data_IF_530655413127
#
_entry.id   IF_530655413127
#
_cell.length_a   1.000
_cell.length_b   1.000
_cell.length_c   1.000
_cell.angle_alpha   90.00
_cell.angle_beta   90.00
_cell.angle_gamma   90.00
#
_symmetry.space_group_name_H-M   'P 1'
#
loop_
_entity.id
_entity.type
_entity.pdbx_description
1 polymer ?
#
# COMPACT_ATOMS: atom_id res chain seq x y z
N UNK A 1 10.02 32.75 10.96
CA UNK A 1 11.01 33.31 11.09
C UNK A 1 11.87 32.28 10.75
N UNK A 2 12.68 32.07 9.41
CA UNK A 2 13.71 30.73 9.30
C UNK A 2 14.98 30.90 10.50
N UNK A 3 14.92 29.93 10.88
CA UNK A 3 16.65 29.90 11.65
C UNK A 3 17.04 28.34 10.90
N UNK A 4 18.05 28.72 10.26
CA UNK A 4 18.69 27.81 9.45
C UNK A 4 20.00 27.04 11.22
N UNK A 5 19.43 25.63 11.30
CA UNK A 5 20.56 24.66 11.91
C UNK A 5 21.92 24.58 11.25
N UNK A 6 22.98 24.54 12.18
CA UNK A 6 24.20 24.79 11.92
C UNK A 6 24.24 23.40 11.23
N UNK A 7 23.64 21.95 11.53
CA UNK A 7 24.38 20.77 11.30
C UNK A 7 23.39 19.83 10.21
N UNK A 8 23.18 20.69 9.37
CA UNK A 8 23.26 19.81 7.70
C UNK A 8 22.26 18.83 8.02
N UNK A 9 21.40 18.20 8.77
CA UNK A 9 19.82 17.15 8.91
C UNK A 9 18.61 18.11 9.04
N UNK A 10 17.75 17.24 7.64
CA UNK A 10 16.41 17.20 8.06
C UNK A 10 15.74 18.86 8.35
N UNK A 11 15.01 19.62 7.73
CA UNK A 11 14.56 20.60 7.98
C UNK A 11 13.24 20.20 8.77
N UNK A 12 13.50 20.20 10.38
CA UNK A 12 12.07 20.25 10.72
C UNK A 12 11.23 21.45 11.40
N UNK A 13 10.20 21.52 10.61
CA UNK A 13 9.02 22.49 11.04
C UNK A 13 8.71 22.14 12.87
N UNK A 14 9.11 23.11 13.46
CA UNK A 14 8.73 22.74 14.71
C UNK A 14 7.60 24.12 14.87
N UNK A 15 6.23 23.76 15.42
CA UNK A 15 5.38 24.94 14.99
C UNK A 15 4.82 25.06 17.03
N UNK A 16 4.92 26.35 17.44
CA UNK A 16 4.58 26.92 18.44
C UNK A 16 3.37 27.22 18.18
N UNK A 17 2.01 26.90 19.39
CA UNK A 17 1.03 26.56 19.73
C UNK A 17 0.24 27.31 19.28
N UNK A 18 0.43 28.86 18.33
CA UNK A 18 -0.81 29.11 17.84
C UNK A 18 -1.13 29.10 16.29
N UNK A 19 -0.62 28.60 15.57
CA UNK A 19 -0.65 27.95 14.62
C UNK A 19 -2.61 26.82 14.37
N UNK A 20 -2.73 26.43 15.74
CA UNK A 20 -3.68 25.30 16.05
C UNK A 20 -5.05 25.90 16.28
N UNK A 21 -4.85 27.26 16.53
CA UNK A 21 -6.25 28.13 16.85
C UNK A 21 -6.89 28.60 15.47
N UNK A 22 -6.88 28.61 14.40
CA UNK A 22 -6.81 28.98 13.41
C UNK A 22 -7.21 28.03 12.40
N UNK A 23 -6.50 26.46 12.47
CA UNK A 23 -7.93 25.35 11.58
C UNK A 23 -8.94 25.48 12.69
N UNK A 24 -9.53 25.43 13.73
CA UNK A 24 -10.56 24.91 14.97
C UNK A 24 -11.80 25.71 13.64
N UNK A 25 -11.52 27.14 13.82
CA UNK A 25 -12.73 27.87 13.25
C UNK A 25 -13.08 27.77 11.80
N UNK A 26 -12.23 27.02 10.72
CA UNK A 26 -12.81 26.86 9.70
C UNK A 26 -13.87 25.33 9.92
N UNK A 27 -13.47 24.49 10.75
CA UNK A 27 -14.72 23.57 11.16
C UNK A 27 -16.17 23.78 11.74
N UNK A 28 -16.58 25.34 12.41
CA UNK A 28 -18.19 25.44 12.83
C UNK A 28 -18.44 26.35 11.75
N UNK A 29 -17.67 26.75 10.66
CA UNK A 29 -18.21 27.05 9.36
C UNK A 29 -19.60 26.78 7.99
N UNK A 30 -19.35 25.04 8.19
CA UNK A 30 -19.65 24.23 7.06
C UNK A 30 -20.94 23.72 7.71
N UNK A 31 -21.86 24.16 8.41
CA UNK A 31 -23.05 23.63 8.97
C UNK A 31 -24.46 24.42 8.22
N UNK A 32 -24.79 25.01 7.17
CA UNK A 32 -26.30 25.04 6.36
C UNK A 32 -26.19 25.48 5.51
N UNK A 33 -26.55 24.67 4.45
CA UNK A 33 -26.77 25.26 3.13
C UNK A 33 -27.36 24.14 1.73
N UNK A 34 -28.36 23.98 1.38
CA UNK A 34 -28.72 23.41 0.15
C UNK A 34 -28.35 22.25 -0.32
N UNK A 35 -29.72 21.20 -0.66
CA UNK A 35 -29.88 20.33 -1.47
C UNK A 35 -29.53 21.07 -3.62
N UNK A 36 -28.96 19.57 -3.60
CA UNK A 36 -29.22 19.58 -4.78
C UNK A 36 -29.17 18.10 -5.33
N UNK A 37 -30.41 17.92 -6.27
CA UNK A 37 -30.89 16.15 -6.37
C UNK A 37 -29.81 16.22 -8.10
N UNK A 38 -29.10 15.10 -8.29
CA UNK A 38 -29.01 14.04 -9.32
C UNK A 38 -28.48 12.92 -9.51
N UNK A 39 -29.68 12.11 -9.73
CA UNK A 39 -29.77 10.49 -9.62
C UNK A 39 -28.45 10.34 -10.60
N UNK A 40 -27.34 9.45 -10.37
CA UNK A 40 -26.45 8.91 -11.27
C UNK A 40 -26.10 6.97 -10.40
N UNK A 41 -27.33 6.57 -11.61
CA UNK A 41 -27.43 5.10 -11.72
C UNK A 41 -26.61 3.86 -10.84
N UNK A 42 -25.98 3.29 -10.57
CA UNK A 42 -25.11 2.20 -10.65
C UNK A 42 -25.36 1.41 -12.19
N UNK A 43 -24.77 1.18 -12.92
CA UNK A 43 -25.05 -0.04 -13.48
C UNK A 43 -24.54 -1.17 -13.59
N UNK A 44 -25.23 -2.10 -13.16
CA UNK A 44 -25.88 -3.44 -13.06
C UNK A 44 -25.03 -4.52 -14.51
N UNK A 45 -23.68 -4.50 -14.47
CA UNK A 45 -23.69 -5.48 -15.68
C UNK A 45 -23.90 -7.07 -15.45
N UNK A 46 -24.86 -7.53 -15.86
CA UNK A 46 -25.25 -8.58 -16.53
C UNK A 46 -24.32 -9.14 -17.51
N UNK A 47 -23.33 -9.65 -17.61
CA UNK A 47 -22.84 -9.99 -18.82
C UNK A 47 -22.27 -11.84 -18.67
N UNK A 48 -22.69 -12.66 -19.67
CA UNK A 48 -22.43 -13.81 -19.97
C UNK A 48 -21.15 -14.49 -20.36
N UNK A 49 -20.53 -15.29 -19.95
CA UNK A 49 -19.69 -16.36 -20.26
C UNK A 49 -19.48 -16.43 -22.09
N UNK A 50 -18.63 -15.57 -23.06
CA UNK A 50 -18.10 -16.51 -23.79
C UNK A 50 -16.82 -16.87 -23.81
N UNK A 51 -16.95 -18.67 -24.17
CA UNK A 51 -15.68 -19.72 -24.21
C UNK A 51 -14.72 -19.19 -25.45
N UNK A 52 -13.54 -18.76 -25.28
CA UNK A 52 -12.96 -18.93 -26.45
C UNK A 52 -12.01 -19.81 -25.23
N UNK A 53 -11.87 -21.09 -26.88
CA UNK A 53 -10.79 -22.38 -26.46
C UNK A 53 -9.52 -22.07 -27.18
N UNK A 54 -8.44 -21.64 -26.06
CA UNK A 54 -7.26 -21.91 -26.32
C UNK A 54 -6.24 -22.25 -25.45
N UNK A 55 -5.73 -23.22 -25.68
CA UNK A 55 -4.87 -24.13 -24.60
C UNK A 55 -3.52 -23.67 -24.51
N UNK A 56 -2.72 -23.46 -23.12
CA UNK A 56 -1.55 -22.80 -22.53
C UNK A 56 -1.84 -22.60 -21.27
N UNK A 57 -1.68 -23.71 -20.48
CA UNK A 57 -1.78 -23.65 -19.36
C UNK A 57 -0.22 -22.90 -18.90
N UNK A 58 -0.35 -21.75 -17.53
CA UNK A 58 0.86 -21.41 -17.31
C UNK A 58 -0.17 -20.12 -16.16
N UNK A 59 -0.89 -20.29 -15.49
CA UNK A 59 -0.98 -18.90 -14.74
C UNK A 59 0.05 -18.30 -13.58
N UNK A 60 0.49 -17.24 -14.25
CA UNK A 60 1.38 -16.30 -13.69
C UNK A 60 0.32 -15.49 -12.70
N UNK A 61 1.46 -14.58 -11.57
CA UNK A 61 0.86 -15.32 -10.58
C UNK A 61 0.19 -13.51 -9.47
N UNK A 62 0.27 -13.62 -8.32
CA UNK A 62 -1.02 -13.39 -6.79
C UNK A 62 -0.80 -13.47 -5.25
N UNK A 63 -0.26 -12.97 -4.51
CA UNK A 63 0.27 -13.21 -3.06
C UNK A 63 0.06 -14.64 -2.88
N UNK A 64 1.02 -15.37 -1.95
CA UNK A 64 1.16 -16.75 -1.23
C UNK A 64 1.91 -17.01 -0.97
N UNK A 65 1.80 -18.31 0.07
CA UNK A 65 3.45 -18.54 1.13
C UNK A 65 4.03 -19.55 0.11
N UNK A 66 5.13 -19.59 0.47
CA UNK A 66 6.66 -20.93 -0.64
C UNK A 66 5.33 -22.35 -0.29
N UNK A 67 5.43 -23.03 -1.35
CA UNK A 67 4.69 -24.23 -1.22
C UNK A 67 5.20 -25.36 -0.25
N UNK A 68 4.42 -25.62 0.91
CA UNK A 68 4.27 -26.78 1.62
C UNK A 68 4.83 -26.08 2.91
N UNK A 69 5.35 -24.51 3.03
CA UNK A 69 5.37 -23.98 4.19
C UNK A 69 4.18 -23.11 4.90
N UNK A 70 2.77 -23.31 4.61
CA UNK A 70 1.97 -23.06 5.25
C UNK A 70 1.33 -23.10 6.60
N UNK A 71 1.86 -24.45 6.87
CA UNK A 71 1.72 -24.62 8.71
C UNK A 71 2.97 -24.32 9.38
N UNK A 72 3.93 -24.05 8.60
CA UNK A 72 5.13 -22.76 9.40
C UNK A 72 4.60 -21.44 9.63
N UNK A 73 4.31 -20.87 8.35
CA UNK A 73 3.26 -19.46 8.70
C UNK A 73 2.82 -19.56 9.54
N UNK A 74 1.36 -20.09 9.68
CA UNK A 74 0.29 -20.27 10.98
C UNK A 74 0.52 -20.88 11.96
N UNK A 75 1.53 -21.37 11.92
CA UNK A 75 2.24 -22.03 13.68
C UNK A 75 2.99 -20.84 13.87
N UNK A 76 3.76 -20.16 13.40
CA UNK A 76 5.32 -19.05 13.78
C UNK A 76 4.62 -17.43 13.80
N UNK A 77 3.85 -17.40 12.76
CA UNK A 77 3.34 -16.09 12.37
C UNK A 77 2.07 -15.75 11.99
N UNK A 78 0.93 -16.17 12.73
CA UNK A 78 -0.84 -16.59 13.15
C UNK A 78 -0.98 -15.18 12.76
N UNK A 79 -0.96 -14.75 13.03
CA UNK A 79 -1.52 -13.03 12.43
C UNK A 79 -1.23 -12.59 11.21
N UNK A 80 0.00 -12.61 10.68
CA UNK A 80 0.34 -12.30 9.37
C UNK A 80 -0.14 -13.90 8.61
N UNK A 81 -0.40 -14.66 8.57
CA UNK A 81 -1.09 -16.06 8.04
C UNK A 81 -2.38 -15.59 7.61
N UNK A 82 -2.84 -15.20 8.77
CA UNK A 82 -4.84 -14.71 8.47
C UNK A 82 -4.81 -13.24 7.76
N UNK A 83 -3.64 -12.62 8.22
CA UNK A 83 -4.01 -11.03 7.21
C UNK A 83 -3.34 -11.46 5.71
N UNK A 84 -2.38 -11.98 5.39
CA UNK A 84 -2.05 -12.61 3.85
C UNK A 84 -3.32 -13.76 3.17
N UNK A 85 -4.02 -14.02 3.86
CA UNK A 85 -5.47 -14.75 3.32
C UNK A 85 -6.53 -14.52 3.60
N UNK A 86 -6.93 -13.44 4.05
CA UNK A 86 -8.19 -12.62 4.66
C UNK A 86 -8.58 -11.48 5.04
N UNK A 87 -7.26 -10.62 5.00
CA UNK A 87 -7.56 -9.05 5.29
C UNK A 87 -6.80 -8.68 3.28
N UNK A 88 -5.50 -8.84 3.58
CA UNK A 88 -5.14 -8.18 2.16
C UNK A 88 -5.90 -8.12 0.87
N UNK A 89 -6.10 -9.24 0.85
CA UNK A 89 -6.98 -9.25 -0.74
C UNK A 89 -8.10 -8.02 -1.01
N UNK A 90 -8.38 -7.99 0.66
CA UNK A 90 -9.78 -6.37 0.46
C UNK A 90 -8.80 -4.94 0.43
N UNK A 91 -7.85 -5.14 0.26
CA UNK A 91 -6.95 -3.85 0.39
C UNK A 91 -7.28 -3.52 -1.28
N UNK A 92 -7.53 -4.08 -2.06
CA UNK A 92 -7.62 -3.22 -3.62
C UNK A 92 -9.17 -3.11 -3.56
N UNK A 93 -9.86 -2.65 -2.07
CA UNK A 93 -11.33 -1.85 -2.33
C UNK A 93 -11.14 -0.22 -2.15
N UNK A 94 -9.80 -0.32 -1.00
CA UNK A 94 -9.15 1.31 -1.62
C UNK A 94 -8.72 1.77 -2.87
N UNK A 95 -10.07 2.64 -2.90
CA UNK A 95 -9.80 3.39 -4.88
C UNK A 95 -7.87 3.89 -4.77
N UNK A 96 -7.52 4.95 -3.68
CA UNK A 96 -6.12 5.08 -3.69
C UNK A 96 -5.28 3.88 -3.29
N UNK A 97 -5.62 2.69 -2.83
CA UNK A 97 -4.24 1.90 -2.57
C UNK A 97 -4.24 1.00 -4.49
N UNK A 98 -5.65 0.80 -4.89
CA UNK A 98 -6.04 -0.01 -6.16
C UNK A 98 -5.26 1.06 -7.70
N UNK A 99 -5.76 2.61 -7.73
CA UNK A 99 -5.21 3.16 -8.75
C UNK A 99 -3.39 3.25 -8.69
N UNK A 100 -2.68 3.72 -7.81
CA UNK A 100 -1.79 3.31 -7.48
C UNK A 100 -1.04 2.66 -7.46
N UNK A 101 -1.71 1.12 -6.99
CA UNK A 101 -0.63 0.08 -7.72
C UNK A 101 -0.92 -0.29 -9.48
N UNK A 102 -2.25 0.22 -10.12
CA UNK A 102 -2.52 -0.08 -11.41
C UNK A 102 -1.30 0.91 -12.08
N UNK A 103 -1.02 2.37 -11.86
CA UNK A 103 -0.25 3.20 -12.19
C UNK A 103 0.74 2.70 -12.59
N UNK A 104 1.30 2.42 -10.85
CA UNK A 104 3.09 1.97 -10.66
C UNK A 104 3.54 0.59 -12.17
N UNK A 105 2.45 -0.11 -12.18
CA UNK A 105 2.56 -1.76 -12.31
C UNK A 105 2.33 -1.43 -14.20
N UNK A 106 1.27 -0.62 -14.19
CA UNK A 106 0.62 -0.90 -15.56
C UNK A 106 -0.50 -1.82 -15.87
N UNK A 107 -0.37 -2.59 -15.20
CA UNK A 107 -1.78 -3.55 -14.82
C UNK A 107 -3.50 -2.76 -14.88
N UNK A 108 -4.10 -3.74 -15.67
CA UNK A 108 -5.47 -4.15 -15.10
C UNK A 108 -6.24 -3.84 -13.76
N UNK A 109 -7.16 -3.17 -13.53
CA UNK A 109 -7.78 -3.58 -12.11
C UNK A 109 -7.97 -4.76 -12.45
N UNK A 110 -8.62 -5.72 -13.05
CA UNK A 110 -8.74 -7.24 -13.13
C UNK A 110 -7.47 -7.69 -13.00
N UNK A 111 -5.98 -7.78 -13.37
CA UNK A 111 -5.02 -7.75 -12.91
C UNK A 111 -4.29 -7.70 -11.64
N UNK A 112 -4.55 -6.47 -11.30
CA UNK A 112 -4.67 -6.21 -9.78
C UNK A 112 -5.50 -6.87 -8.90
N UNK A 113 -6.89 -7.11 -9.01
CA UNK A 113 -7.74 -7.48 -8.13
C UNK A 113 -7.37 -9.22 -7.88
N UNK A 114 -6.72 -9.53 -9.59
CA UNK A 114 -6.13 -11.36 -9.37
C UNK A 114 -5.36 -10.96 -8.75
N UNK A 115 -4.14 -10.41 -8.80
CA UNK A 115 -2.38 -10.21 -8.05
C UNK A 115 -2.50 -9.84 -6.08
N UNK A 116 -3.92 -9.36 -6.23
CA UNK A 116 -4.23 -9.62 -4.31
C UNK A 116 -4.68 -10.88 -3.98
N UNK A 117 -5.73 -11.53 -4.72
CA UNK A 117 -6.24 -12.74 -4.43
C UNK A 117 -5.22 -13.61 -3.93
N UNK A 118 -5.67 -14.02 -2.41
CA UNK A 118 -4.83 -15.15 -2.32
C UNK A 118 -4.11 -16.64 -2.86
N UNK A 119 -3.42 -17.02 -2.70
CA UNK A 119 -2.67 -18.52 -3.47
C UNK A 119 -2.36 -18.14 -5.20
N UNK A 120 -2.88 -16.76 -5.83
CA UNK A 120 -2.70 -16.84 -7.10
C UNK A 120 -0.89 -16.35 -7.70
N UNK A 121 0.10 -16.33 -6.44
CA UNK A 121 1.10 -15.36 -6.06
C UNK A 121 2.91 -14.70 -6.62
N UNK A 122 3.02 -13.61 -6.43
CA UNK A 122 4.23 -13.22 -5.41
C UNK A 122 4.19 -13.83 -4.26
N UNK A 123 5.53 -14.72 -4.44
CA UNK A 123 5.48 -15.56 -2.62
C UNK A 123 5.73 -14.57 -1.97
N UNK A 124 5.27 -14.37 -0.62
CA UNK A 124 5.28 -13.99 0.38
C UNK A 124 5.88 -14.60 1.30
N UNK A 125 7.51 -14.13 1.84
CA UNK A 125 8.04 -15.10 2.56
C UNK A 125 8.91 -14.96 3.85
N UNK A 126 9.32 -15.05 4.60
CA UNK A 126 10.12 -14.66 5.64
C UNK A 126 11.53 -14.33 5.35
N UNK A 127 12.37 -13.62 6.00
CA UNK A 127 13.91 -13.01 5.83
C UNK A 127 14.79 -12.55 7.00
N UNK A 128 15.57 -13.49 7.27
CA UNK A 128 16.30 -13.16 8.23
C UNK A 128 17.18 -12.00 8.29
N UNK A 129 17.09 -10.86 7.67
CA UNK A 129 18.06 -10.46 7.36
C UNK A 129 17.19 -8.56 7.56
N UNK A 130 18.12 -7.84 8.55
CA UNK A 130 17.62 -6.52 9.22
C UNK A 130 17.78 -5.33 8.40
N UNK A 131 18.40 -5.30 7.23
CA UNK A 131 18.49 -4.23 6.80
C UNK A 131 17.56 -3.30 6.17
N UNK A 132 16.40 -4.09 5.67
CA UNK A 132 14.83 -3.33 5.57
C UNK A 132 13.69 -4.21 5.43
N UNK A 133 12.73 -3.63 5.73
CA UNK A 133 10.99 -4.29 6.04
C UNK A 133 10.76 -5.19 4.91
N UNK A 134 10.64 -4.60 3.79
CA UNK A 134 10.21 -6.05 2.68
C UNK A 134 11.73 -6.04 1.56
N UNK A 135 11.53 -6.63 0.90
CA UNK A 135 12.74 -6.82 -0.31
C UNK A 135 11.59 -7.63 -1.38
N UNK A 136 11.63 -6.55 -2.50
CA UNK A 136 12.10 -7.44 -4.21
C UNK A 136 12.46 -7.77 -4.25
N UNK A 137 12.93 -9.33 -4.18
CA UNK A 137 13.72 -10.24 -4.26
C UNK A 137 14.83 -10.15 -5.28
N UNK A 138 14.23 -10.05 -6.44
CA UNK A 138 14.66 -10.09 -7.91
C UNK A 138 15.79 -8.41 -8.09
N UNK A 139 15.23 -7.94 -7.56
CA UNK A 139 15.73 -6.61 -7.62
C UNK A 139 17.26 -6.19 -6.80
N UNK A 140 17.34 -7.51 -6.36
CA UNK A 140 19.20 -7.50 -5.65
C UNK A 140 19.54 -8.71 -6.49
N UNK A 141 18.89 -10.01 -6.13
CA UNK A 141 19.52 -11.21 -7.41
C UNK A 141 19.96 -11.39 -8.59
N UNK A 142 18.91 -10.76 -9.74
CA UNK A 142 18.74 -10.87 -10.62
C UNK A 142 18.51 -11.84 -11.25
N UNK A 143 18.23 -13.50 -10.22
CA UNK A 143 17.80 -14.39 -10.59
C UNK A 143 16.62 -14.54 -11.04
N UNK A 144 16.07 -15.72 -11.69
CA UNK A 144 14.77 -15.65 -12.63
C UNK A 144 14.01 -16.49 -11.27
N UNK A 145 14.44 -17.29 -10.61
CA UNK A 145 13.35 -18.30 -10.00
C UNK A 145 12.95 -17.12 -8.49
N UNK A 146 13.94 -16.01 -8.70
CA UNK A 146 13.10 -14.59 -7.96
C UNK A 146 12.58 -13.99 -7.85
N UNK A 147 11.65 -13.97 -9.11
CA UNK A 147 11.02 -13.17 -9.58
C UNK A 147 9.96 -12.76 -9.37
N UNK A 148 9.20 -13.63 -8.46
CA UNK A 148 8.09 -14.04 -7.70
C UNK A 148 8.14 -14.04 -6.58
N UNK A 149 8.94 -13.80 -6.10
CA UNK A 149 9.67 -13.95 -4.51
C UNK A 149 9.79 -11.90 -3.85
N UNK A 150 8.87 -12.23 -2.55
CA UNK A 150 8.84 -10.95 -2.05
C UNK A 150 9.42 -11.68 -0.85
N UNK A 151 10.64 -11.23 0.01
CA UNK A 151 10.73 -10.94 1.87
C UNK A 151 10.25 -10.09 2.52
N UNK A 152 9.64 -10.64 3.31
CA UNK A 152 9.49 -9.61 4.41
C UNK A 152 9.91 -10.09 6.02
N UNK A 153 10.77 -9.00 6.32
CA UNK A 153 11.89 -9.29 7.67
C UNK A 153 11.20 -9.74 8.51
N UNK A 154 12.24 -10.51 9.39
CA UNK A 154 11.27 -10.81 10.62
C UNK A 154 10.87 -10.37 11.84
N UNK A 155 11.86 -9.20 11.79
CA UNK A 155 11.66 -7.48 12.61
C UNK A 155 10.32 -7.23 12.29
N UNK A 156 9.64 -7.04 10.93
CA UNK A 156 8.46 -6.63 10.89
C UNK A 156 7.25 -8.02 11.38
N UNK A 157 7.72 -8.59 10.78
CA UNK A 157 6.44 -10.11 11.02
C UNK A 157 6.20 -9.83 12.66
N UNK A 158 7.67 -10.09 13.54
CA UNK A 158 7.35 -10.44 14.59
C UNK A 158 6.73 -8.92 15.07
N UNK A 159 7.09 -7.85 14.85
CA UNK A 159 6.17 -6.65 15.45
C UNK A 159 4.97 -6.93 14.64
N UNK A 160 4.13 -7.49 13.76
CA UNK A 160 3.31 -7.37 13.34
C UNK A 160 2.22 -8.51 14.08
N UNK A 161 2.82 -9.51 14.57
CA UNK A 161 2.18 -10.78 15.52
C UNK A 161 1.70 -9.59 16.58
N UNK A 162 2.34 -8.47 17.37
CA UNK A 162 2.08 -7.83 18.39
C UNK A 162 1.37 -6.68 18.16
N UNK A 163 1.39 -6.24 17.12
CA UNK A 163 1.22 -4.96 16.99
C UNK A 163 -0.73 -5.00 17.19
N UNK A 164 -1.26 -4.21 18.34
CA UNK A 164 -2.92 -3.65 17.53
C UNK A 164 -3.58 -3.73 16.34
N UNK A 165 -4.28 -5.11 15.97
CA UNK A 165 -5.03 -4.77 14.85
C UNK A 165 -6.73 -4.85 14.82
N UNK A 166 -6.85 -4.02 15.60
CA UNK A 166 -8.76 -3.80 16.18
C UNK A 166 -8.79 -2.87 14.74
N UNK A 167 -9.79 -3.39 13.73
CA UNK A 167 -10.01 -2.44 12.93
C UNK A 167 -11.06 -1.38 12.65
N UNK A 168 -11.81 -1.26 14.29
CA UNK A 168 -12.62 -0.11 14.83
C UNK A 168 -11.55 0.87 15.78
N UNK A 169 -10.13 0.75 15.60
CA UNK A 169 -9.42 1.54 16.13
C UNK A 169 -8.43 2.39 15.03
N UNK A 170 -7.83 3.49 15.55
CA UNK A 170 -7.19 3.84 14.09
C UNK A 170 -5.94 3.25 14.49
N UNK A 171 -5.36 3.05 15.54
CA UNK A 171 -4.06 2.63 15.72
C UNK A 171 -4.27 1.14 14.68
N UNK A 172 -5.53 -0.13 15.23
CA UNK A 172 -5.12 -1.38 14.18
C UNK A 172 -5.41 -0.92 13.14
N UNK A 173 -6.19 0.07 12.70
CA UNK A 173 -5.93 0.40 10.78
C UNK A 173 -4.77 0.81 10.40
N UNK A 174 -4.06 1.53 11.28
CA UNK A 174 -2.71 1.92 11.05
C UNK A 174 -1.89 0.70 10.95
N UNK A 175 -2.06 0.09 11.37
CA UNK A 175 -0.61 -1.40 11.50
C UNK A 175 -1.27 -1.77 10.23
N UNK A 176 -2.73 -2.24 10.02
CA UNK A 176 -3.14 -3.25 8.80
C UNK A 176 -2.26 -2.47 7.75
N UNK A 177 -3.12 -1.40 7.74
CA UNK A 177 -2.61 -0.63 6.75
C UNK A 177 -1.23 -0.40 6.77
N UNK A 178 -0.42 -0.46 7.16
CA UNK A 178 1.33 -0.12 7.40
C UNK A 178 1.90 -1.51 6.63
N UNK A 179 1.16 -2.85 6.83
CA UNK A 179 1.53 -3.90 6.43
C UNK A 179 1.18 -4.38 5.16
N UNK A 180 -0.33 -3.98 4.69
CA UNK A 180 -0.60 -3.69 2.70
C UNK A 180 0.12 -2.72 2.67
N UNK A 181 0.97 -1.75 3.04
CA UNK A 181 2.05 -0.88 2.23
C UNK A 181 3.45 -1.49 2.94
N UNK A 182 3.92 -1.86 3.08
CA UNK A 182 5.34 -3.02 2.92
C UNK A 182 4.83 -3.92 1.51
N UNK A 183 4.01 -4.42 1.40
CA UNK A 183 3.73 -5.39 0.27
C UNK A 183 3.21 -5.20 -0.27
N UNK A 184 2.70 -3.92 -0.63
CA UNK A 184 2.27 -2.98 -1.95
C UNK A 184 3.27 -2.30 -2.29
N UNK A 185 4.73 -1.91 -2.01
CA UNK A 185 5.59 -1.23 -1.77
C UNK A 185 6.66 -2.23 -2.97
N UNK A 186 6.94 -3.64 -2.17
CA UNK A 186 7.41 -4.32 -2.71
C UNK A 186 6.52 -5.27 -4.10
N UNK A 187 5.39 -4.98 -3.81
CA UNK A 187 4.49 -5.27 -5.28
C UNK A 187 4.73 -4.85 -6.17
N UNK A 188 4.75 -3.60 -6.06
CA UNK A 188 4.92 -2.09 -6.92
C UNK A 188 6.09 -2.61 -8.00
N UNK A 189 7.25 -2.65 -7.06
CA UNK A 189 8.58 -3.44 -7.77
C UNK A 189 8.59 -4.47 -8.63
N UNK A 190 8.00 -5.86 -8.31
CA UNK A 190 7.49 -6.67 -8.81
C UNK A 190 6.31 -6.25 -9.91
N UNK A 191 5.01 -6.29 -10.02
CA UNK A 191 4.54 -5.85 -11.06
C UNK A 191 5.18 -4.82 -12.42
N UNK A 192 6.08 -3.72 -11.87
CA UNK A 192 6.78 -3.40 -12.89
C UNK A 192 7.58 -4.63 -13.65
N UNK A 193 8.67 -5.34 -13.19
CA UNK A 193 9.02 -6.34 -13.38
C UNK A 193 8.34 -7.44 -14.68
N UNK A 194 6.73 -7.24 -14.03
CA UNK A 194 5.98 -8.39 -14.78
C UNK A 194 5.46 -7.32 -15.95
N UNK A 195 5.33 -6.33 -16.20
CA UNK A 195 4.33 -5.89 -17.03
C UNK A 195 4.72 -4.43 -17.19
N UNK A 196 5.22 -3.63 -16.07
CA UNK A 196 5.77 -1.99 -16.39
C UNK A 196 4.61 -0.93 -16.83
N UNK A 197 4.96 0.00 -16.39
CA UNK A 197 3.73 1.14 -16.74
C UNK A 197 4.46 1.97 -18.08
N UNK A 198 3.69 2.33 -18.50
CA UNK A 198 3.42 3.49 -19.82
C UNK A 198 4.40 4.04 -19.59
N UNK A 199 5.38 5.28 -20.70
CA UNK A 199 6.20 6.22 -20.74
C UNK A 199 5.67 7.09 -19.69
N UNK A 200 4.95 7.58 -19.73
CA UNK A 200 4.47 8.79 -19.04
C UNK A 200 4.81 8.73 -17.05
N UNK A 201 4.24 7.52 -17.08
CA UNK A 201 3.96 7.03 -15.55
C UNK A 201 5.74 6.57 -15.44
N UNK A 202 6.91 5.76 -16.27
CA UNK A 202 8.15 5.70 -15.98
C UNK A 202 8.74 7.15 -16.04
N UNK A 203 8.25 8.54 -16.59
CA UNK A 203 8.86 9.72 -16.60
C UNK A 203 8.49 10.12 -14.51
N UNK A 204 7.45 9.95 -14.53
CA UNK A 204 6.71 9.78 -13.08
C UNK A 204 7.98 9.60 -11.71
N UNK A 205 7.83 7.83 -12.26
CA UNK A 205 8.86 7.03 -11.12
C UNK A 205 10.35 7.69 -11.05
N UNK A 206 10.63 8.04 -12.40
CA UNK A 206 11.91 8.56 -12.18
C UNK A 206 12.51 10.30 -11.11
N UNK A 207 11.50 10.30 -10.83
CA UNK A 207 11.46 11.48 -9.67
C UNK A 207 11.69 10.86 -8.24
N UNK A 208 11.59 9.67 -8.21
CA UNK A 208 12.29 8.63 -7.00
C UNK A 208 13.00 7.96 -7.49
N UNK A 209 14.06 8.32 -8.49
CA UNK A 209 15.25 7.79 -8.94
C UNK A 209 14.71 6.59 -8.98
N UNK A 210 13.56 5.73 -9.79
CA UNK A 210 13.22 4.63 -10.25
C UNK A 210 12.52 3.61 -9.33
N UNK A 211 12.81 4.36 -7.92
CA UNK A 211 11.98 3.55 -7.03
C UNK A 211 10.33 3.11 -6.94
N UNK A 212 9.70 1.95 -7.38
CA UNK A 212 8.66 2.38 -7.86
C UNK A 212 7.59 2.10 -6.55
N UNK A 213 8.49 1.63 -5.63
CA UNK A 213 7.27 1.49 -4.24
C UNK A 213 7.29 2.93 -3.47
N UNK A 214 8.40 3.27 -3.56
CA UNK A 214 7.92 5.33 -3.27
C UNK A 214 7.27 6.07 -4.09
N UNK A 215 7.29 5.42 -5.28
CA UNK A 215 6.49 6.14 -6.17
C UNK A 215 4.96 5.68 -5.90
N UNK A 216 4.79 4.44 -6.11
CA UNK A 216 3.36 3.85 -5.72
C UNK A 216 2.94 4.23 -3.89
N UNK A 217 4.01 4.80 -2.93
CA UNK A 217 3.96 5.01 -1.48
C UNK A 217 2.74 6.55 -2.12
N UNK A 218 3.99 7.13 -2.44
CA UNK A 218 3.36 8.85 -3.39
C UNK A 218 1.84 8.59 -3.55
N UNK A 219 1.74 8.08 -4.97
CA UNK A 219 0.48 7.66 -5.54
C UNK A 219 -0.58 7.24 -4.23
N UNK A 220 -0.64 6.92 -3.33
CA UNK A 220 -1.53 6.12 -2.40
C UNK A 220 -1.90 7.61 -1.74
N UNK A 221 -0.95 8.23 -1.23
CA UNK A 221 -1.55 9.78 -0.48
C UNK A 221 -1.50 10.63 -1.21
N UNK A 222 -0.93 11.19 -2.56
CA UNK A 222 -1.20 12.58 -3.38
C UNK A 222 -2.50 13.18 -3.37
N UNK A 223 -3.69 12.36 -3.57
CA UNK A 223 -4.98 12.77 -3.33
C UNK A 223 -5.59 13.82 -2.19
N UNK A 224 -4.83 13.47 -0.97
CA UNK A 224 -4.88 14.42 0.29
C UNK A 224 -4.03 15.19 0.46
N UNK A 225 -2.96 14.97 0.03
CA UNK A 225 -1.76 16.09 0.04
C UNK A 225 -1.71 16.97 -1.27
N UNK A 226 -2.08 17.80 -1.49
CA UNK A 226 -1.97 18.00 -2.87
C UNK A 226 -1.27 19.33 -2.64
N UNK A 227 -0.28 19.55 -3.78
CA UNK A 227 0.70 20.35 -3.43
C UNK A 227 2.37 20.34 -3.12
N UNK A 228 2.12 18.95 -2.56
CA UNK A 228 3.60 18.05 -2.58
C UNK A 228 4.12 17.91 -3.47
N UNK A 229 5.78 18.56 -3.65
CA UNK A 229 5.82 17.49 -5.17
C UNK A 229 6.23 16.38 -5.11
N UNK A 230 6.22 15.44 -6.12
CA UNK A 230 6.91 13.98 -6.21
C UNK A 230 8.60 14.02 -5.86
N UNK A 231 8.89 13.28 -4.29
CA UNK A 231 10.37 13.59 -4.81
C UNK A 231 11.07 12.15 -3.11
N UNK A 232 11.78 11.47 -3.63
CA UNK A 232 12.47 10.75 -2.91
C UNK A 232 12.21 10.81 -0.88
N UNK A 233 12.06 9.64 -0.36
CA UNK A 233 11.26 10.28 1.03
C UNK A 233 10.28 11.15 1.03
N UNK A 234 9.29 11.16 0.51
CA UNK A 234 8.25 12.24 0.59
C UNK A 234 6.87 11.41 0.90
N UNK A 235 6.46 11.88 1.86
CA UNK A 235 4.92 10.73 1.98
C UNK A 235 5.22 8.94 1.94
N UNK A 236 6.70 8.57 2.72
CA UNK A 236 6.69 7.67 3.06
C UNK A 236 5.32 6.44 3.63
N UNK A 237 5.56 5.28 3.66
CA UNK A 237 4.63 4.85 4.77
C UNK A 237 5.90 3.44 5.19
N UNK A 238 6.91 3.30 4.96
CA UNK A 238 7.85 1.44 5.50
C UNK A 238 8.40 1.86 6.28
N UNK A 239 8.33 3.21 7.42
CA UNK A 239 9.09 2.53 8.74
C UNK A 239 7.97 2.39 9.95
N UNK A 240 8.51 1.13 10.25
CA UNK A 240 7.76 0.26 11.10
C UNK A 240 7.81 1.18 12.67
N UNK A 241 9.35 1.48 12.68
CA UNK A 241 9.54 2.05 14.05
C UNK A 241 9.33 3.78 14.36
N UNK A 242 8.97 4.12 13.05
CA UNK A 242 8.29 5.67 13.33
C UNK A 242 7.68 5.78 11.90
N UNK A 243 6.32 5.44 12.82
CA UNK A 243 5.04 5.85 12.09
C UNK A 243 4.60 6.99 11.10
N UNK A 244 4.96 7.19 10.20
CA UNK A 244 4.97 8.62 9.18
C UNK A 244 3.37 9.53 9.63
N UNK A 245 3.92 11.01 9.76
CA UNK A 245 2.43 12.05 10.05
C UNK A 245 1.20 11.52 9.10
N UNK A 246 2.14 11.76 7.49
CA UNK A 246 1.38 11.82 6.57
C UNK A 246 0.39 10.10 6.24
N UNK A 247 0.89 8.74 6.65
CA UNK A 247 0.15 7.78 6.88
C UNK A 247 -1.07 7.77 7.63
N UNK A 248 -0.99 8.56 9.18
CA UNK A 248 -1.42 8.46 10.00
C UNK A 248 -2.51 9.74 9.68
N UNK A 249 -2.52 10.61 9.24
CA UNK A 249 -3.77 11.56 8.71
C UNK A 249 -4.35 10.98 7.48
N UNK A 250 -3.83 9.81 6.73
CA UNK A 250 -4.30 9.26 5.50
C UNK A 250 -5.19 8.21 6.37
N UNK A 251 -4.88 7.76 6.96
CA UNK A 251 -5.56 6.73 7.97
C UNK A 251 -7.00 7.37 9.17
N UNK A 252 -6.81 8.85 9.42
CA UNK A 252 -7.74 9.31 9.66
C UNK A 252 -8.85 9.79 9.06
N UNK A 253 -8.06 10.30 7.85
CA UNK A 253 -9.19 10.89 6.87
C UNK A 253 -9.98 9.38 6.21
N UNK A 254 -9.18 8.54 5.91
CA UNK A 254 -9.99 7.47 5.69
C UNK A 254 -10.79 6.11 6.20
N UNK A 255 -11.05 6.26 7.79
CA UNK A 255 -10.91 5.99 8.42
C UNK A 255 -12.08 4.64 8.48
N UNK A 256 -13.26 5.27 8.35
CA UNK A 256 -14.87 4.72 7.97
C UNK A 256 -14.43 3.31 6.82
N UNK A 257 -13.93 3.95 6.06
CA UNK A 257 -13.60 3.15 4.47
C UNK A 257 -12.57 1.78 4.99
N UNK A 258 -11.77 2.17 5.49
CA UNK A 258 -10.23 1.24 5.91
C UNK A 258 -11.21 0.11 6.68
N UNK A 259 -11.14 1.01 7.70
CA UNK A 259 -12.09 -0.19 9.05
C UNK A 259 -13.23 -1.13 8.16
N UNK A 260 -14.20 -0.52 7.35
CA UNK A 260 -14.86 -1.92 6.43
C UNK A 260 -14.39 -2.54 5.41
N UNK A 261 -13.09 -2.51 5.29
CA UNK A 261 -12.06 -3.13 4.57
C UNK A 261 -11.55 -3.94 5.14
N UNK A 262 -10.99 -3.59 6.32
CA UNK A 262 -10.43 -4.27 7.38
C UNK A 262 -11.17 -5.37 8.40
N UNK A 263 -12.77 -5.14 8.52
CA UNK A 263 -13.60 -5.35 9.23
C UNK A 263 -14.05 -6.79 8.88
N UNK A 264 -13.48 -7.73 9.16
CA UNK A 264 -13.92 -9.10 8.53
C UNK A 264 -14.80 -10.16 9.72
#
# INVERSE_FOLDING_TARGET
RYVTDVNGNGSHMIYDGEDVSGMLSLYQGMSSGSSNSSNNAFPSLNHSYIDATGAGGGSSPTFQFPKGTEEYYQKNYPAFYDFVKNLLPNIVKDPNFLQAFMDITGMSQEEVIKAFTYGQGPTLHDWDVEFSNGQYDYAMSHHKDDLNNISISNMVLNWFEKANKDPKSVEGITNLFLMSGIIGHEGAHWGNNVKGPGEAMNNFINNFNGEHGEAFEYRVFKNDFKGVEPAKGHLQMGQIDSIPYNLTQYIKIHFNTLSKIFNH
#
